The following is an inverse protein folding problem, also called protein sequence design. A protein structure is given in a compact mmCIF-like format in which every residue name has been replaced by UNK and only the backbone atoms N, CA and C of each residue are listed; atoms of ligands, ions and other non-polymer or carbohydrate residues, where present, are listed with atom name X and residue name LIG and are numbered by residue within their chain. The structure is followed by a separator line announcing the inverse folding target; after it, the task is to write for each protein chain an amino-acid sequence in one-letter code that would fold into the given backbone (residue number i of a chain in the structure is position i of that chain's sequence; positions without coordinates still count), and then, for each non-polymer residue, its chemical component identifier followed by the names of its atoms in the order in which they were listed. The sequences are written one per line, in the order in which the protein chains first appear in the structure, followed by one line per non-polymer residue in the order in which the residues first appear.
data_IF_081796378001
#
_entry.id   IF_081796378001
#
_cell.length_a   1.000
_cell.length_b   1.000
_cell.length_c   1.000
_cell.angle_alpha   90.00
_cell.angle_beta   90.00
_cell.angle_gamma   90.00
#
_symmetry.space_group_name_H-M   'P 1'
#
loop_
_entity.id
_entity.type
_entity.pdbx_description
1 polymer ?
#
# COMPACT_ATOMS: atom_id res chain seq x y z
N UNK A 1 -2.53 11.58 -4.37
CA UNK A 1 -1.51 11.28 -3.49
C UNK A 1 -1.10 11.34 -2.47
N UNK A 2 0.14 10.63 -1.72
CA UNK A 2 -0.02 10.68 -0.47
C UNK A 2 0.64 11.85 -0.02
N UNK A 3 1.15 13.06 -0.73
CA UNK A 3 1.24 14.23 -0.99
C UNK A 3 -0.22 15.01 -0.15
N UNK A 4 -1.49 14.51 -0.34
CA UNK A 4 -2.53 15.37 -0.26
C UNK A 4 -3.30 15.00 1.19
N UNK A 5 -2.55 13.79 1.78
CA UNK A 5 -3.20 13.79 3.12
C UNK A 5 -1.55 14.02 4.44
N UNK A 6 -2.65 14.34 5.38
CA UNK A 6 -2.16 14.55 6.47
C UNK A 6 -2.41 13.28 7.63
N UNK A 7 -2.74 12.42 7.26
CA UNK A 7 -3.06 11.58 8.12
C UNK A 7 -1.93 10.57 9.33
N UNK A 8 -0.60 10.86 8.55
CA UNK A 8 0.73 10.00 8.71
C UNK A 8 0.93 10.92 9.70
N UNK A 9 0.52 12.40 9.93
CA UNK A 9 0.66 13.05 11.44
C UNK A 9 -0.05 12.66 12.59
N UNK A 10 0.95 12.28 13.70
CA UNK A 10 -0.01 11.74 15.12
C UNK A 10 -0.64 12.87 15.34
N UNK A 11 -2.17 12.29 16.02
CA UNK A 11 -3.31 13.03 15.86
C UNK A 11 -4.38 13.82 14.66
N UNK A 12 -3.58 13.67 14.13
CA UNK A 12 -4.86 14.25 12.86
C UNK A 12 -5.60 12.83 11.88
N UNK A 13 -6.48 13.18 12.80
CA UNK A 13 -7.90 12.07 12.65
C UNK A 13 -8.81 12.63 10.78
N UNK A 14 -9.37 11.81 10.20
CA UNK A 14 -10.07 11.69 9.11
C UNK A 14 -10.95 13.35 9.35
N UNK A 15 -11.54 13.35 10.02
CA UNK A 15 -12.11 14.73 10.82
C UNK A 15 -11.30 16.31 10.68
N UNK A 16 -10.04 15.99 10.68
CA UNK A 16 -9.37 16.89 11.37
C UNK A 16 -8.57 17.41 10.13
N UNK A 17 -8.26 16.36 9.02
CA UNK A 17 -7.79 16.25 7.61
C UNK A 17 -8.96 16.88 6.56
N UNK A 18 -10.39 16.47 6.32
CA UNK A 18 -11.09 17.44 6.34
C UNK A 18 -10.91 18.70 6.38
N UNK A 19 -11.16 19.27 7.52
CA UNK A 19 -10.76 20.71 8.01
C UNK A 19 -10.06 21.33 7.50
N UNK A 20 -9.03 20.86 7.17
CA UNK A 20 -7.45 21.26 6.74
C UNK A 20 -7.43 21.67 5.60
N UNK A 21 -7.92 20.43 4.03
CA UNK A 21 -8.60 20.84 2.95
C UNK A 21 -9.62 22.02 2.52
N UNK A 22 -10.96 22.18 4.13
CA UNK A 22 -11.87 22.91 3.84
C UNK A 22 -11.07 24.44 3.83
N UNK A 23 -9.95 24.61 4.41
CA UNK A 23 -9.12 25.65 4.52
C UNK A 23 -8.31 26.29 3.27
N UNK A 24 -8.57 25.23 2.31
CA UNK A 24 -7.46 25.17 0.67
C UNK A 24 -5.89 24.95 0.77
N UNK A 25 -5.87 24.08 1.83
CA UNK A 25 -4.46 23.73 2.14
C UNK A 25 -4.47 21.84 2.07
N UNK A 26 -4.41 22.12 0.23
CA UNK A 26 -4.67 20.41 -0.05
C UNK A 26 -3.71 19.78 -0.52
N UNK A 27 -2.41 19.72 -0.54
CA UNK A 27 -1.34 19.34 -0.34
C UNK A 27 -0.01 19.68 0.75
N UNK A 28 0.76 19.11 0.71
CA UNK A 28 1.90 19.58 1.88
C UNK A 28 2.80 20.66 1.17
N UNK A 29 2.63 20.86 -0.10
CA UNK A 29 3.32 21.66 -0.90
C UNK A 29 2.69 23.22 -0.51
N UNK A 30 0.91 23.19 -0.50
CA UNK A 30 0.10 24.10 -0.28
C UNK A 30 0.43 24.43 1.90
N UNK A 31 0.66 23.93 2.52
CA UNK A 31 0.78 23.58 3.58
C UNK A 31 2.20 24.45 3.80
N UNK A 32 3.51 23.94 3.27
CA UNK A 32 4.64 24.76 3.22
C UNK A 32 4.59 26.15 2.68
N UNK A 33 3.65 26.33 2.10
CA UNK A 33 3.44 28.00 1.10
C UNK A 33 3.04 28.61 2.42
N UNK A 34 1.98 28.15 3.15
CA UNK A 34 0.99 29.10 4.29
C UNK A 34 2.17 29.70 5.12
N UNK A 35 1.93 31.03 5.68
CA UNK A 35 2.24 31.11 6.68
C UNK A 35 1.52 30.36 8.00
N UNK A 36 2.14 30.57 9.57
CA UNK A 36 1.63 29.82 10.19
C UNK A 36 0.10 29.86 10.88
N UNK A 37 -0.03 31.36 10.51
CA UNK A 37 -1.31 32.07 11.11
C UNK A 37 -2.80 31.64 10.70
N UNK A 38 -2.14 31.20 8.87
CA UNK A 38 -3.09 31.21 8.06
C UNK A 38 -3.96 29.29 8.48
N UNK A 39 -3.09 28.51 8.87
CA UNK A 39 -3.01 27.16 9.08
C UNK A 39 -4.06 27.06 10.40
N UNK A 40 -4.90 25.73 10.23
CA UNK A 40 -5.98 25.50 10.83
C UNK A 40 -4.65 25.03 12.07
N UNK A 41 -5.36 25.20 13.55
CA UNK A 41 -5.21 25.12 15.18
C UNK A 41 -4.52 23.81 15.31
N UNK A 42 -4.94 23.07 14.49
CA UNK A 42 -4.15 21.13 14.52
C UNK A 42 -3.06 21.02 13.18
N UNK A 43 -2.23 22.43 12.99
CA UNK A 43 -1.45 22.48 11.79
C UNK A 43 -0.52 23.13 12.28
N UNK A 44 -0.28 24.35 13.52
CA UNK A 44 0.19 25.27 13.63
C UNK A 44 1.53 25.16 13.83
N UNK A 45 2.07 23.80 14.43
CA UNK A 45 3.19 23.59 15.35
C UNK A 45 4.24 23.45 14.69
N UNK A 46 5.73 23.89 15.36
CA UNK A 46 6.73 23.79 14.09
C UNK A 46 7.20 21.74 14.16
N UNK A 47 6.71 21.30 14.88
CA UNK A 47 7.33 19.96 14.64
C UNK A 47 6.19 19.42 13.78
N UNK A 48 4.95 19.66 13.64
CA UNK A 48 3.90 19.42 12.18
C UNK A 48 5.00 19.67 11.11
N UNK A 49 5.36 20.96 10.99
CA UNK A 49 5.95 21.52 10.09
C UNK A 49 7.32 20.59 9.89
N UNK A 50 8.11 20.20 10.51
CA UNK A 50 8.85 19.40 10.69
C UNK A 50 8.46 17.81 9.74
N UNK A 51 8.02 17.83 10.60
CA UNK A 51 6.84 16.42 10.01
C UNK A 51 7.00 16.32 8.16
N UNK A 52 5.85 17.32 8.10
CA UNK A 52 5.36 17.65 6.03
C UNK A 52 7.42 17.95 5.70
N UNK A 53 8.04 18.50 5.85
CA UNK A 53 9.21 18.75 5.42
C UNK A 53 9.79 16.70 5.52
N UNK A 54 10.12 16.18 6.41
CA UNK A 54 10.64 15.37 6.51
C UNK A 54 9.91 14.15 5.89
N UNK A 55 8.61 14.03 5.66
CA UNK A 55 7.53 13.13 4.44
C UNK A 55 8.32 13.60 2.92
N UNK A 56 8.29 15.15 2.58
CA UNK A 56 8.66 15.18 1.39
C UNK A 56 9.77 14.76 0.98
N UNK A 57 10.74 15.10 1.82
CA UNK A 57 12.53 14.30 1.78
C UNK A 57 12.24 12.54 1.63
N UNK A 58 11.23 11.91 2.47
CA UNK A 58 10.80 10.70 2.51
C UNK A 58 10.01 10.39 1.34
N UNK A 59 9.88 10.70 0.46
CA UNK A 59 8.76 11.00 -0.97
C UNK A 59 9.59 10.65 -1.55
N UNK A 60 10.73 12.01 -1.75
CA UNK A 60 11.84 12.26 -3.01
C UNK A 60 12.90 10.91 -2.72
N UNK A 61 13.20 10.55 -1.63
CA UNK A 61 14.05 9.16 -1.43
C UNK A 61 13.11 7.74 -1.81
N UNK A 62 12.35 7.50 -2.26
CA UNK A 62 11.55 6.71 -2.55
C UNK A 62 11.29 5.30 -0.90
N UNK A 63 11.22 6.21 0.18
CA UNK A 63 11.46 5.35 1.32
C UNK A 63 9.82 4.82 1.78
N UNK A 64 9.33 4.21 1.40
CA UNK A 64 7.82 3.10 1.20
C UNK A 64 7.68 2.97 2.62
N UNK A 65 9.11 2.28 3.22
CA UNK A 65 8.37 1.55 4.84
C UNK A 65 8.12 2.91 5.87
N UNK A 66 8.75 4.44 5.87
CA UNK A 66 8.47 5.56 6.16
C UNK A 66 6.77 5.57 6.33
N UNK A 67 6.20 5.66 5.13
CA UNK A 67 4.71 5.84 4.91
C UNK A 67 3.95 4.63 5.68
N UNK A 68 4.62 3.60 5.17
CA UNK A 68 3.73 2.41 6.09
C UNK A 68 3.70 2.30 7.48
N UNK A 69 4.78 3.15 7.67
CA UNK A 69 4.25 2.89 9.78
C UNK A 69 4.04 4.27 9.71
N UNK A 70 3.80 4.82 9.41
CA UNK A 70 3.28 6.08 9.71
C UNK A 70 1.36 6.72 9.15
N UNK A 71 1.44 5.49 8.40
CA UNK A 71 -0.34 5.86 7.78
C UNK A 71 -0.89 4.77 8.84
N UNK A 72 -2.09 5.29 8.75
CA UNK A 72 -3.35 4.17 9.20
C UNK A 72 -3.53 3.08 8.38
N UNK A 73 -3.09 1.83 8.22
CA UNK A 73 -3.54 0.68 7.58
C UNK A 73 -4.37 0.59 6.86
N UNK A 74 -5.80 1.77 6.88
CA UNK A 74 -6.97 1.82 5.83
C UNK A 74 -6.49 2.89 4.94
N UNK A 75 -5.81 3.21 5.11
CA UNK A 75 -4.94 4.94 4.29
C UNK A 75 -3.81 3.79 3.36
N UNK A 76 -2.99 3.58 3.47
CA UNK A 76 -2.14 2.66 2.51
C UNK A 76 -2.36 2.77 1.02
N UNK A 77 -4.02 2.53 0.82
CA UNK A 77 -3.76 3.13 -0.77
C UNK A 77 -3.67 3.93 -1.36
N UNK A 78 -3.35 5.47 -0.74
CA UNK A 78 -2.83 6.80 -0.69
C UNK A 78 -1.33 6.34 -1.57
N UNK A 79 -0.32 5.42 -1.62
CA UNK A 79 0.72 5.06 -1.95
C UNK A 79 0.71 4.80 -3.22
N UNK A 80 -0.69 3.80 -3.54
CA UNK A 80 -0.07 3.92 -4.85
C UNK A 80 0.13 4.83 -6.01
N UNK A 81 -0.38 5.61 -6.42
CA UNK A 81 0.19 6.73 -7.68
C UNK A 81 1.47 7.16 -7.41
N UNK A 82 2.24 7.04 -6.34
CA UNK A 82 3.12 7.78 -6.04
C UNK A 82 4.36 6.26 -6.12
N UNK A 83 4.06 5.27 -5.51
CA UNK A 83 4.68 3.96 -5.65
C UNK A 83 4.20 3.01 -6.88
N UNK A 84 3.92 3.76 -7.94
CA UNK A 84 3.36 2.82 -8.87
C UNK A 84 4.31 2.24 -9.49
N UNK A 85 5.71 3.11 -10.39
CA UNK A 85 7.10 2.47 -10.89
C UNK A 85 7.68 0.79 -9.94
N UNK A 86 7.56 0.83 -8.89
CA UNK A 86 7.53 -0.36 -8.20
C UNK A 86 7.01 -1.10 -7.23
N UNK A 87 5.17 -1.14 -8.25
CA UNK A 87 3.89 -2.42 -7.81
C UNK A 87 4.29 -3.55 -8.15
N UNK A 88 4.18 -4.39 -7.24
CA UNK A 88 3.99 -5.44 -7.86
C UNK A 88 2.56 -6.17 -7.68
N UNK A 89 1.24 -6.80 -8.40
CA UNK A 89 0.45 -7.47 -7.91
C UNK A 89 0.75 -8.77 -7.91
N UNK A 90 0.22 -9.17 -6.51
CA UNK A 90 0.80 -10.60 -6.08
C UNK A 90 -0.23 -11.57 -5.97
N UNK A 91 -0.14 -12.60 -6.57
CA UNK A 91 -1.01 -14.16 -6.60
C UNK A 91 -0.25 -14.95 -6.42
N UNK A 92 -0.87 -15.91 -5.68
CA UNK A 92 -0.24 -17.31 -5.33
C UNK A 92 -1.15 -18.44 -5.71
N UNK A 93 -1.29 -19.79 -5.60
CA UNK A 93 -1.50 -21.18 -6.04
C UNK A 93 -1.15 -22.14 -4.87
N UNK A 94 -2.01 -22.53 -4.40
CA UNK A 94 -1.70 -23.46 -3.74
C UNK A 94 -2.29 -24.81 -3.42
N UNK A 95 -1.98 -25.81 -2.72
CA UNK A 95 -2.44 -27.55 -2.80
C UNK A 95 -3.82 -26.99 -1.71
N UNK A 96 -4.21 -26.74 -1.43
CA UNK A 96 -5.59 -26.08 -0.37
C UNK A 96 -5.50 -24.66 0.43
N UNK A 97 -6.62 -24.56 1.43
CA UNK A 97 -6.46 -23.52 2.05
C UNK A 97 -5.67 -23.35 3.17
N UNK A 98 -4.92 -24.41 4.05
CA UNK A 98 -4.29 -24.36 5.52
C UNK A 98 -3.08 -23.98 4.82
N UNK A 99 -2.35 -23.00 5.42
CA UNK A 99 -0.54 -23.15 5.41
C UNK A 99 -0.11 -24.49 5.97
N UNK A 100 -0.59 -24.41 6.70
CA UNK A 100 0.00 -25.90 8.21
C UNK A 100 -0.29 -27.30 7.23
N UNK A 101 -0.81 -27.44 5.91
CA UNK A 101 -1.16 -28.77 5.72
C UNK A 101 -1.22 -29.19 4.04
N UNK A 102 -1.09 -27.64 3.38
CA UNK A 102 -0.90 -27.15 2.18
C UNK A 102 -0.06 -26.48 1.32
N UNK A 103 0.57 -26.96 0.65
CA UNK A 103 2.03 -26.50 -0.50
C UNK A 103 1.53 -25.31 -1.16
N UNK A 104 2.65 -24.22 -1.33
CA UNK A 104 3.24 -23.38 -1.85
C UNK A 104 3.12 -23.73 -3.11
N UNK A 105 2.68 -23.72 -4.37
CA UNK A 105 3.10 -24.34 -5.97
C UNK A 105 3.68 -23.17 -6.63
N UNK A 106 3.16 -21.58 -6.51
CA UNK A 106 3.59 -20.72 -7.54
C UNK A 106 3.11 -19.26 -6.74
N UNK A 107 3.69 -18.63 -6.90
CA UNK A 107 4.03 -17.33 -6.65
C UNK A 107 4.00 -16.64 -8.02
N UNK A 108 3.05 -15.74 -8.09
CA UNK A 108 2.73 -14.62 -9.72
C UNK A 108 3.07 -13.88 -9.21
N UNK A 109 3.75 -12.20 -9.69
CA UNK A 109 3.88 -11.24 -10.05
C UNK A 109 4.05 -10.29 -11.33
N UNK A 110 2.93 -9.86 -11.55
CA UNK A 110 2.36 -8.89 -12.28
C UNK A 110 2.99 -7.56 -12.02
N UNK A 111 3.56 -6.47 -12.56
CA UNK A 111 4.44 -5.25 -12.79
C UNK A 111 4.67 -4.34 -13.96
N UNK A 112 4.73 -3.48 -14.12
CA UNK A 112 5.07 -2.92 -15.18
C UNK A 112 5.80 -3.54 -16.82
N UNK A 113 6.15 -4.25 -16.14
CA UNK A 113 7.69 -5.28 -16.91
C UNK A 113 7.01 -6.36 -17.23
N UNK A 114 6.15 -6.62 -16.84
CA UNK A 114 5.28 -7.86 -17.27
C UNK A 114 4.62 -8.31 -16.12
N UNK A 115 4.75 -10.23 -16.42
CA UNK A 115 4.45 -11.49 -15.21
C UNK A 115 5.70 -12.39 -15.15
N UNK A 116 5.96 -12.36 -14.28
CA UNK A 116 7.16 -13.39 -13.39
C UNK A 116 6.43 -14.21 -12.90
N UNK A 117 7.10 -15.31 -12.77
CA UNK A 117 6.44 -17.16 -11.75
C UNK A 117 7.58 -17.16 -11.12
N UNK A 118 7.29 -17.86 -9.69
CA UNK A 118 8.15 -18.24 -9.22
C UNK A 118 7.31 -20.06 -8.83
N UNK A 119 7.63 -20.97 -9.42
CA UNK A 119 7.36 -22.35 -9.45
C UNK A 119 8.16 -23.25 -8.40
N UNK A 120 7.30 -23.96 -7.34
CA UNK A 120 7.81 -25.27 -6.12
C UNK A 120 8.58 -25.73 -6.89
N UNK A 121 10.09 -26.07 -6.73
CA UNK A 121 10.86 -27.41 -7.25
C UNK A 121 11.36 -26.45 -8.31
N UNK A 122 11.59 -25.97 -8.98
CA UNK A 122 11.82 -24.79 -10.22
C UNK A 122 12.55 -23.85 -9.56
N UNK A 123 12.26 -22.57 -9.09
CA UNK A 123 12.79 -21.18 -8.78
C UNK A 123 11.98 -20.52 -7.64
N UNK A 124 11.40 -21.27 -6.92
CA UNK A 124 10.39 -20.73 -5.61
C UNK A 124 10.81 -19.89 -5.06
N UNK A 125 12.06 -20.53 -4.61
CA UNK A 125 13.99 -20.31 -3.56
C UNK A 125 14.03 -18.64 -3.83
N UNK A 126 14.36 -18.32 -5.71
CA UNK A 126 14.14 -16.98 -5.74
C UNK A 126 13.52 -15.72 -5.48
N UNK A 127 12.31 -15.98 -4.95
CA UNK A 127 11.18 -15.12 -4.99
C UNK A 127 11.60 -14.28 -3.55
N UNK A 128 12.68 -14.62 -2.79
CA UNK A 128 13.13 -13.89 -1.94
C UNK A 128 14.07 -12.90 -1.88
N UNK A 129 14.76 -12.65 -3.48
CA UNK A 129 15.24 -11.76 -3.90
C UNK A 129 14.32 -10.71 -4.73
N UNK A 130 13.32 -11.65 -5.49
CA UNK A 130 12.48 -10.92 -6.07
C UNK A 130 11.88 -9.97 -5.44
N UNK A 131 11.17 -10.16 -4.62
CA UNK A 131 10.28 -9.27 -3.79
C UNK A 131 11.32 -7.92 -3.61
N UNK A 132 12.55 -7.58 -3.20
CA UNK A 132 13.18 -6.70 -3.10
C UNK A 132 13.30 -5.43 -3.92
N UNK A 133 12.64 -5.67 -5.07
CA UNK A 133 12.32 -4.80 -6.55
C UNK A 133 11.23 -4.01 -6.21
N UNK A 134 10.31 -4.38 -5.52
CA UNK A 134 8.88 -3.96 -5.33
C UNK A 134 8.87 -3.06 -3.97
N UNK A 135 8.29 -1.42 -4.06
CA UNK A 135 8.28 -1.10 -3.02
C UNK A 135 6.64 -1.04 -2.32
N UNK A 136 5.91 -1.61 -3.23
CA UNK A 136 4.25 -1.99 -2.63
C UNK A 136 3.72 -3.16 -3.46
N UNK A 137 3.17 -3.91 -2.40
CA UNK A 137 2.80 -5.43 -3.19
C UNK A 137 1.49 -5.09 -3.39
N UNK A 138 0.90 -5.28 -3.44
CA UNK A 138 -1.04 -5.21 -4.30
C UNK A 138 -1.56 -6.64 -4.50
N UNK A 139 -1.92 -7.02 -3.69
CA UNK A 139 -3.37 -8.21 -3.53
C UNK A 139 -4.57 -8.36 -3.53
N UNK A 140 -5.31 -9.61 -3.90
CA UNK A 140 -6.92 -9.48 -3.68
C UNK A 140 -6.87 -10.77 -2.58
N UNK A 141 -7.16 -9.77 -0.58
CA UNK A 141 -7.49 -10.28 -0.05
C UNK A 141 -6.13 -11.30 0.59
N UNK A 142 -4.87 -10.89 -0.04
CA UNK A 142 -3.66 -11.46 0.91
C UNK A 142 -3.22 -11.18 1.86
N UNK A 143 -4.18 -10.09 2.54
CA UNK A 143 -3.42 -9.96 4.22
C UNK A 143 -4.04 -11.41 4.83
N UNK A 144 -5.11 -12.02 4.68
CA UNK A 144 -5.65 -13.12 5.11
C UNK A 144 -4.91 -14.56 4.40
N UNK A 145 -4.79 -14.35 2.84
CA UNK A 145 -4.25 -15.66 2.62
C UNK A 145 -2.55 -15.62 2.19
N UNK A 146 -2.45 -14.83 1.01
CA UNK A 146 -1.16 -14.79 0.20
C UNK A 146 0.25 -14.39 1.28
N UNK A 147 -0.08 -13.60 1.69
CA UNK A 147 1.09 -12.67 2.72
C UNK A 147 1.53 -14.17 3.85
N UNK A 148 0.18 -14.29 4.61
CA UNK A 148 0.57 -15.26 5.34
C UNK A 148 1.20 -16.38 5.27
N UNK A 149 0.68 -16.93 4.06
CA UNK A 149 1.35 -18.18 3.18
C UNK A 149 2.51 -18.06 2.89
N UNK A 150 2.58 -17.13 2.10
CA UNK A 150 4.41 -16.60 1.58
C UNK A 150 5.41 -16.66 3.01
N UNK A 151 5.29 -15.96 3.89
CA UNK A 151 5.53 -16.01 4.93
C UNK A 151 5.79 -17.49 6.25
N UNK A 152 5.24 -17.96 5.71
CA UNK A 152 5.13 -19.33 6.46
C UNK A 152 6.36 -20.21 5.48
N UNK A 153 6.25 -20.11 4.44
CA UNK A 153 7.42 -21.20 3.44
C UNK A 153 8.47 -20.33 2.75
N UNK A 154 8.48 -19.07 3.19
CA UNK A 154 9.89 -17.85 2.71
C UNK A 154 10.18 -17.02 3.28
N UNK A 155 9.60 -17.06 4.98
CA UNK A 155 9.90 -15.91 6.08
C UNK A 155 9.34 -14.87 6.02
N UNK A 156 9.69 -14.33 6.67
CA UNK A 156 9.65 -12.42 6.95
C UNK A 156 10.21 -11.55 5.94
N UNK A 157 9.83 -11.81 4.79
CA UNK A 157 10.56 -10.78 3.42
C UNK A 157 9.71 -10.10 3.01
N UNK A 158 8.40 -9.78 3.71
CA UNK A 158 8.23 -8.42 3.16
C UNK A 158 7.91 -7.14 3.92
N UNK A 159 9.15 -7.25 4.87
CA UNK A 159 9.65 -6.05 5.73
C UNK A 159 9.72 -5.02 5.11
N UNK A 160 10.32 -5.14 3.42
CA UNK A 160 10.64 -3.75 2.55
C UNK A 160 9.91 -3.26 2.08
N UNK A 161 8.79 -3.72 1.86
CA UNK A 161 7.95 -3.20 0.92
C UNK A 161 6.52 -2.65 1.69
N UNK A 162 5.58 -1.80 1.44
CA UNK A 162 4.17 -1.62 1.89
C UNK A 162 3.36 -2.62 1.17
N UNK A 163 2.10 -3.17 1.55
CA UNK A 163 1.10 -3.63 1.41
C UNK A 163 -0.07 -3.18 1.11
N UNK A 164 -1.18 -3.37 0.07
CA UNK A 164 -2.22 -3.18 -0.80
C UNK A 164 -2.85 -4.02 -0.59
N UNK A 165 -4.29 -4.46 0.55
CA UNK A 165 -5.02 -5.53 -0.36
C UNK A 165 -6.86 -4.94 -0.73
N UNK A 166 -6.70 -4.68 -2.02
CA UNK A 166 -7.85 -4.63 -2.83
C UNK A 166 -9.25 -5.20 -2.35
N UNK A 167 -9.18 -5.93 -1.83
CA UNK A 167 -10.43 -6.40 -1.06
C UNK A 167 -11.16 -5.75 0.21
N UNK A 168 -10.18 -5.37 0.70
CA UNK A 168 -9.95 -4.39 1.75
C UNK A 168 -10.49 -2.80 1.45
N UNK A 169 -9.63 -2.62 0.50
CA UNK A 169 -10.02 -1.35 -0.57
C UNK A 169 -11.38 -0.91 -0.69
N UNK A 170 -11.33 -2.26 -1.43
CA UNK A 170 -12.82 -2.50 -2.14
C UNK A 170 -14.18 -2.15 -1.64
N UNK A 171 -14.19 -2.93 -0.26
CA UNK A 171 -15.19 -3.26 0.56
C UNK A 171 -15.50 -1.88 1.28
N UNK A 172 -14.81 -0.96 1.33
CA UNK A 172 -15.19 0.62 2.02
C UNK A 172 -15.81 1.56 0.93
N UNK A 173 -15.78 1.30 -0.39
CA UNK A 173 -16.53 2.02 -1.53
C UNK A 173 -17.51 1.23 -2.08
N UNK A 174 -18.27 0.36 -1.03
CA UNK A 174 -19.56 -0.88 -1.13
C UNK A 174 -19.48 -2.09 -1.89
N UNK A 175 -17.75 -2.47 -2.75
CA UNK A 175 -17.83 -3.21 -3.14
C UNK A 175 -17.57 -4.98 -2.75
N UNK A 176 -18.02 -5.84 -2.39
CA UNK A 176 -18.04 -7.06 -1.93
C UNK A 176 -18.36 -8.47 -2.38
N UNK A 177 -17.63 -9.32 -2.03
CA UNK A 177 -17.88 -10.62 -2.69
C UNK A 177 -16.23 -11.34 -3.32
N UNK A 178 -16.22 -11.96 -4.10
CA UNK A 178 -15.03 -12.63 -4.99
C UNK A 178 -14.74 -11.57 -6.07
N UNK A 179 -13.39 -11.72 -6.22
CA UNK A 179 -12.43 -11.12 -7.36
C UNK A 179 -13.34 -10.92 -9.00
N UNK A 180 -13.81 -12.13 -9.28
CA UNK A 180 -14.85 -12.12 -9.87
C UNK A 180 -15.99 -11.81 -9.87
N UNK A 181 -16.85 -11.87 -9.24
CA UNK A 181 -18.30 -10.79 -9.01
C UNK A 181 -17.26 -9.32 -9.29
N UNK A 182 -16.60 -8.95 -8.05
CA UNK A 182 -16.39 -7.11 -8.29
C UNK A 182 -15.60 -6.80 -9.43
N UNK A 183 -14.81 -7.78 -10.41
CA UNK A 183 -14.44 -7.50 -11.79
C UNK A 183 -16.18 -7.78 -12.39
N UNK A 184 -17.00 -8.29 -12.41
CA UNK A 184 -18.40 -8.29 -13.48
C UNK A 184 -19.19 -6.96 -13.00
N UNK A 185 -19.21 -6.87 -11.30
CA UNK A 185 -19.57 -5.30 -10.74
C UNK A 185 -19.47 -3.87 -11.67
N UNK A 186 -17.73 -4.17 -11.88
CA UNK A 186 -17.44 -2.84 -12.35
C UNK A 186 -16.97 -3.00 -13.94
N UNK A 187 -17.68 -3.62 -14.48
CA UNK A 187 -17.00 -3.86 -15.86
C UNK A 187 -16.23 -4.24 -16.45
N UNK A 188 -15.28 -4.55 -15.37
CA UNK A 188 -13.96 -4.79 -15.87
C UNK A 188 -13.36 -6.19 -16.48
N UNK A 189 -13.50 -6.34 -17.65
CA UNK A 189 -13.42 -8.16 -18.29
C UNK A 189 -12.31 -9.02 -18.05
N UNK A 190 -11.90 -9.97 -17.88
CA UNK A 190 -10.75 -10.43 -18.61
C UNK A 190 -9.97 -9.72 -20.04
N UNK A 191 -8.92 -9.43 -20.14
CA UNK A 191 -8.25 -8.90 -21.70
C UNK A 191 -8.51 -9.84 -22.71
#
# INVERSE_FOLDING_TARGET
MISSTFRHIPGIGPKKELRIWKCGILSWNDFLSHKSHDLPPSLRTTEQAQIVKESVKKLNDGDVRYFRDALPRGELWRLYPDFLENAGFLDIETTGLSRDYSELTLIGVADKYGYSSFISGENLEEFRGAIDKYDLIITFNGSSFDIPFIEHYLGNIFRNCAHIDLMRVLRRIGYGGGLKKIESDLGVGRP
#
